data_IF_331168727577
#
_entry.id   IF_331168727577
#
_cell.length_a   1.000
_cell.length_b   1.000
_cell.length_c   1.000
_cell.angle_alpha   90.00
_cell.angle_beta   90.00
_cell.angle_gamma   90.00
#
_symmetry.space_group_name_H-M   'P 1'
#
loop_
_entity.id
_entity.type
_entity.pdbx_description
1 polymer ?
#
# COMPACT_ATOMS: atom_id res chain seq x y z
N UNK A 1 8.35 12.17 18.28
CA UNK A 1 7.85 10.77 17.68
C UNK A 1 7.32 10.45 16.77
N UNK A 2 7.05 9.97 15.61
CA UNK A 2 5.96 10.30 14.17
C UNK A 2 6.27 9.52 12.98
N UNK A 3 7.16 8.11 13.06
CA UNK A 3 7.10 7.16 12.32
C UNK A 3 6.15 6.53 12.14
N UNK A 4 5.24 6.73 12.26
CA UNK A 4 3.92 6.28 12.26
C UNK A 4 3.28 5.85 10.71
N UNK A 5 3.30 4.99 10.20
CA UNK A 5 3.59 4.26 8.73
C UNK A 5 1.46 3.97 8.85
N UNK A 6 0.51 4.92 8.45
CA UNK A 6 -0.90 5.22 9.26
C UNK A 6 -1.56 3.95 8.68
N UNK A 7 -1.97 2.95 9.32
CA UNK A 7 -2.94 2.02 8.35
C UNK A 7 -3.82 2.62 8.28
N UNK A 8 -4.13 2.11 6.75
CA UNK A 8 -5.35 2.48 6.33
C UNK A 8 -6.69 1.79 6.35
N UNK A 9 -6.02 0.27 6.21
CA UNK A 9 -7.15 -1.04 5.87
C UNK A 9 -6.57 -1.94 5.52
N UNK A 10 -6.87 -3.32 5.25
CA UNK A 10 -7.19 -4.58 4.88
C UNK A 10 -8.10 -4.82 4.11
N UNK A 11 -7.94 -5.78 2.76
CA UNK A 11 -8.38 -6.80 2.19
C UNK A 11 -7.39 -7.87 1.57
N UNK A 12 -8.56 -9.46 1.72
CA UNK A 12 -8.66 -10.41 1.69
C UNK A 12 -8.26 -11.00 0.30
N UNK A 13 -8.08 -11.55 0.05
CA UNK A 13 -8.66 -12.67 -1.17
C UNK A 13 -8.16 -14.02 -1.54
N UNK A 14 -8.87 -15.00 -0.84
CA UNK A 14 -8.58 -16.60 -0.16
C UNK A 14 -7.94 -16.32 1.02
N UNK A 15 -6.54 -17.50 0.86
CA UNK A 15 -5.78 -17.22 2.33
C UNK A 15 -4.72 -16.15 2.18
N UNK A 16 -4.55 -15.24 1.17
CA UNK A 16 -4.00 -14.21 0.73
C UNK A 16 -4.48 -12.55 1.99
N UNK A 17 -3.92 -12.23 3.04
CA UNK A 17 -4.27 -10.79 3.75
C UNK A 17 -3.25 -9.96 3.10
N UNK A 18 -3.85 -8.33 2.26
CA UNK A 18 -3.31 -7.64 2.10
C UNK A 18 -3.54 -6.55 2.60
N UNK A 19 -2.30 -5.73 3.33
CA UNK A 19 -2.91 -4.62 4.55
C UNK A 19 -2.28 -3.46 3.43
N UNK A 20 -2.67 -2.47 3.69
CA UNK A 20 -2.47 -0.79 3.26
C UNK A 20 -1.96 0.07 4.23
N UNK A 21 -0.53 0.49 3.88
CA UNK A 21 0.02 1.55 5.17
C UNK A 21 0.16 2.38 4.23
N UNK A 22 -0.36 3.97 5.12
CA UNK A 22 0.18 5.25 4.25
C UNK A 22 1.85 5.15 5.44
N UNK A 23 2.90 5.22 4.41
CA UNK A 23 3.69 5.49 4.98
C UNK A 23 3.96 7.35 4.77
N UNK A 24 3.47 8.07 6.07
CA UNK A 24 3.59 9.43 6.37
C UNK A 24 5.27 10.08 5.85
N UNK A 25 4.65 11.77 5.00
CA UNK A 25 6.02 11.79 5.00
C UNK A 25 6.95 12.34 5.76
N UNK A 26 7.89 11.27 5.03
CA UNK A 26 8.92 11.24 6.46
C UNK A 26 9.86 13.19 6.33
N UNK A 27 9.68 13.20 7.98
CA UNK A 27 9.52 14.53 8.47
C UNK A 27 11.37 14.66 8.08
N UNK A 28 11.43 15.87 6.76
CA UNK A 28 13.08 15.70 6.84
C UNK A 28 13.35 16.18 5.30
N UNK A 29 12.44 16.11 4.33
CA UNK A 29 12.04 16.52 2.94
C UNK A 29 10.75 17.24 2.73
N UNK A 30 10.34 18.54 2.82
CA UNK A 30 9.70 19.51 2.17
C UNK A 30 8.08 19.00 2.13
N UNK A 31 7.64 19.90 2.91
CA UNK A 31 5.77 19.77 3.10
C UNK A 31 4.86 19.42 2.18
N UNK A 32 5.28 19.29 0.98
CA UNK A 32 4.96 19.24 -0.36
C UNK A 32 5.16 17.41 -1.32
N UNK A 33 5.65 17.01 -0.03
CA UNK A 33 5.38 15.63 -1.11
C UNK A 33 4.64 14.98 -1.36
N UNK A 34 4.37 13.73 -2.14
CA UNK A 34 3.04 13.03 -2.26
C UNK A 34 3.13 11.84 -1.02
N UNK A 35 2.00 11.66 -0.26
CA UNK A 35 2.22 10.51 0.58
C UNK A 35 2.70 9.17 -0.45
N UNK A 36 3.21 8.42 0.39
CA UNK A 36 4.09 7.24 0.11
C UNK A 36 2.89 5.66 0.76
N UNK A 37 2.40 5.14 -0.15
CA UNK A 37 1.64 3.75 0.03
C UNK A 37 2.74 2.80 0.08
N UNK A 38 2.11 1.50 1.18
CA UNK A 38 2.67 0.33 1.20
C UNK A 38 1.86 -0.37 1.32
N UNK A 39 1.92 -1.84 -0.07
CA UNK A 39 0.96 -3.20 0.58
C UNK A 39 1.82 -3.89 1.27
N UNK A 40 1.22 -4.95 2.27
CA UNK A 40 2.16 -5.94 2.17
C UNK A 40 0.47 -7.45 2.40
N UNK A 41 1.71 -7.95 1.87
CA UNK A 41 0.86 -9.02 1.62
C UNK A 41 1.16 -10.37 2.40
N UNK A 42 0.40 -10.94 2.79
CA UNK A 42 0.53 -11.99 3.82
C UNK A 42 -0.61 -13.51 3.42
N UNK A 43 0.30 -14.55 2.71
CA UNK A 43 -0.18 -15.45 2.12
C UNK A 43 0.12 -16.86 3.31
N UNK A 44 0.00 -16.82 4.19
CA UNK A 44 0.76 -17.64 5.56
C UNK A 44 2.09 -17.70 5.50
N UNK A 45 2.80 -17.61 5.15
CA UNK A 45 4.08 -17.03 4.84
C UNK A 45 4.86 -16.24 5.66
N UNK A 46 4.06 -15.62 5.95
CA UNK A 46 4.07 -13.89 6.68
C UNK A 46 3.86 -12.88 6.36
N UNK A 47 4.15 -11.51 6.77
CA UNK A 47 3.66 -10.39 5.83
C UNK A 47 5.09 -9.63 4.97
N UNK A 48 5.10 -9.87 3.71
CA UNK A 48 5.51 -9.45 2.94
C UNK A 48 5.13 -7.99 2.06
N UNK A 49 6.28 -6.94 2.16
CA UNK A 49 6.17 -5.86 1.20
C UNK A 49 5.97 -6.65 -0.34
N UNK A 50 4.79 -6.27 -0.95
CA UNK A 50 4.85 -6.74 -2.48
C UNK A 50 4.49 -5.31 -3.72
N UNK A 51 4.28 -4.23 -2.34
CA UNK A 51 4.06 -3.19 -3.66
C UNK A 51 3.92 -1.86 -2.64
N UNK A 52 5.08 -0.47 -3.55
CA UNK A 52 4.71 0.39 -3.04
C UNK A 52 4.50 1.70 -4.39
N UNK A 53 3.40 2.33 -3.72
CA UNK A 53 3.46 3.06 -4.53
C UNK A 53 3.04 4.88 -3.94
N UNK A 54 2.91 6.16 -4.89
CA UNK A 54 3.16 7.30 -4.34
C UNK A 54 1.22 7.81 -4.43
N UNK A 55 1.26 8.73 -3.47
CA UNK A 55 -0.75 9.59 -4.01
C UNK A 55 -0.32 10.36 -5.38
N UNK A 56 0.02 9.66 -6.62
CA UNK A 56 0.02 10.65 -7.48
C UNK A 56 -0.93 9.92 -8.42
N UNK A 57 -1.36 10.53 -9.46
CA UNK A 57 -2.42 10.28 -10.48
C UNK A 57 -0.93 9.46 -11.92
N UNK A 58 0.11 9.65 -11.42
CA UNK A 58 1.05 9.04 -12.37
C UNK A 58 2.14 8.21 -11.44
N UNK A 59 1.78 8.03 -10.30
CA UNK A 59 2.62 7.32 -9.57
C UNK A 59 2.77 5.28 -10.21
N UNK A 60 3.93 5.05 -10.19
CA UNK A 60 3.47 3.64 -10.73
C UNK A 60 4.41 3.12 -9.65
N UNK A 61 3.13 1.87 -9.29
CA UNK A 61 3.36 1.26 -8.43
C UNK A 61 4.19 0.38 -8.59
N UNK A 62 5.14 0.06 -7.68
CA UNK A 62 6.67 -0.59 -7.85
C UNK A 62 6.33 -1.94 -6.72
N UNK A 63 6.69 -2.86 -8.11
CA UNK A 63 5.83 -4.41 -7.22
C UNK A 63 7.58 -5.23 -7.18
N UNK A 64 7.23 -5.93 -5.69
CA UNK A 64 8.47 -6.76 -5.72
C UNK A 64 8.36 -7.90 -5.87
N UNK A 65 9.35 -8.56 -6.32
CA UNK A 65 9.33 -10.00 -6.00
C UNK A 65 8.67 -10.52 -7.75
N UNK A 66 7.67 -11.82 -7.48
CA UNK A 66 6.31 -12.60 -8.11
C UNK A 66 5.63 -11.28 -8.53
N UNK A 67 5.38 -10.70 -7.54
CA UNK A 67 4.11 -9.64 -8.13
C UNK A 67 4.57 -8.85 -9.67
N UNK A 68 5.42 -8.63 -9.93
CA UNK A 68 6.00 -7.76 -11.24
C UNK A 68 5.24 -8.56 -12.55
N UNK A 69 4.15 -8.10 -12.43
CA UNK A 69 3.21 -8.66 -13.57
C UNK A 69 2.06 -10.07 -13.74
N UNK A 70 2.03 -9.71 -12.28
CA UNK A 70 0.98 -10.54 -11.72
C UNK A 70 -0.56 -9.99 -12.22
N UNK A 71 -1.52 -10.91 -12.68
CA UNK A 71 -2.59 -10.50 -12.98
C UNK A 71 -3.93 -9.69 -11.64
N UNK A 72 -2.93 -9.93 -10.62
CA UNK A 72 -3.51 -9.59 -9.20
C UNK A 72 -2.93 -8.31 -8.69
N UNK A 73 -2.39 -7.39 -9.78
CA UNK A 73 -1.51 -6.09 -9.74
C UNK A 73 -2.90 -5.50 -10.24
N UNK A 74 -3.98 -5.58 -11.13
CA UNK A 74 -4.59 -4.52 -11.35
C UNK A 74 -6.03 -4.31 -10.24
N UNK A 75 -6.20 -5.40 -9.26
CA UNK A 75 -7.33 -5.72 -8.89
C UNK A 75 -6.52 -5.23 -7.14
N UNK A 76 -5.45 -5.55 -6.85
CA UNK A 76 -5.04 -4.90 -5.74
C UNK A 76 -4.84 -3.20 -5.61
N UNK A 77 -4.53 -2.73 -6.69
CA UNK A 77 -4.24 -1.25 -6.91
C UNK A 77 -5.68 -0.54 -6.63
N UNK A 78 -6.77 -1.06 -7.12
CA UNK A 78 -7.99 -0.80 -7.39
C UNK A 78 -8.77 -0.67 -5.83
N UNK A 79 -8.71 -2.10 -5.26
CA UNK A 79 -8.76 -2.00 -3.98
C UNK A 79 -8.24 -0.80 -2.96
N UNK A 80 -6.65 -0.73 -3.09
CA UNK A 80 -5.76 0.29 -2.34
C UNK A 80 -6.11 1.56 -2.69
N UNK A 81 -6.38 1.99 -3.88
CA UNK A 81 -6.85 3.08 -4.41
C UNK A 81 -8.12 3.56 -3.36
N UNK A 82 -9.29 2.59 -3.37
CA UNK A 82 -10.87 2.42 -2.88
C UNK A 82 -10.28 2.87 -1.40
N UNK A 83 -9.74 2.35 -0.64
CA UNK A 83 -9.07 2.43 0.53
C UNK A 83 -8.44 3.73 1.24
N UNK A 84 -7.86 3.98 -0.14
CA UNK A 84 -6.87 5.49 0.03
C UNK A 84 -7.98 6.52 0.15
N UNK A 85 -9.20 6.38 -0.96
CA UNK A 85 -10.73 7.16 -1.30
C UNK A 85 -11.54 7.23 0.27
N UNK A 86 -11.11 6.29 0.50
CA UNK A 86 -12.42 6.07 2.08
C UNK A 86 -11.67 5.19 2.82
N UNK A 87 -10.33 5.53 3.60
CA UNK A 87 -9.93 4.99 4.67
C UNK A 87 -10.69 4.15 6.03
N UNK A 88 -10.68 3.26 6.07
CA UNK A 88 -11.24 2.13 6.90
C UNK A 88 -11.00 3.46 8.73
N UNK A 89 -12.19 4.75 9.02
CA UNK A 89 -11.60 5.00 10.11
C UNK A 89 -12.84 4.16 11.23
N UNK A 90 -12.23 3.29 11.94
CA UNK A 90 -13.04 2.99 13.09
C UNK A 90 -12.12 2.86 14.13
#
# INVERSE_FOLDING_TARGET
MGDGDDWLGDFTRGPAVFSLYRLGIRSGGHPLGPAEYRIDCNDGAGPRVICRYFDEPEAVPEWFGAWRNDEWCPWILERAKALVANPRNT
#
